data_IF_011681868808
#
_entry.id   IF_011681868808
#
_cell.length_a   1.000
_cell.length_b   1.000
_cell.length_c   1.000
_cell.angle_alpha   90.00
_cell.angle_beta   90.00
_cell.angle_gamma   90.00
#
_symmetry.space_group_name_H-M   'P 1'
#
loop_
_entity.id
_entity.type
_entity.pdbx_description
1 polymer ?
#
# COMPACT_ATOMS: atom_id res chain seq x y z
N UNK A 1 -19.13 -10.43 4.23
CA UNK A 1 -18.43 -9.85 3.22
C UNK A 1 -17.18 -9.13 3.85
N UNK A 2 -15.91 -9.65 3.51
CA UNK A 2 -14.97 -8.63 4.77
C UNK A 2 -14.69 -7.10 3.76
N UNK A 3 -15.26 -5.74 3.90
CA UNK A 3 -15.25 -4.68 3.43
C UNK A 3 -13.46 -4.21 3.95
N UNK A 4 -12.87 -4.12 2.79
CA UNK A 4 -11.12 -4.18 2.80
C UNK A 4 -11.35 -2.86 2.81
N UNK A 5 -11.54 -1.32 3.76
CA UNK A 5 -10.99 -0.47 3.54
C UNK A 5 -9.59 0.40 3.65
N UNK A 6 -9.40 0.97 2.76
CA UNK A 6 -7.94 1.73 2.75
C UNK A 6 -7.49 2.16 4.44
N UNK A 7 -8.25 2.33 5.40
CA UNK A 7 -7.77 2.39 7.22
C UNK A 7 -6.78 1.00 7.24
N UNK A 8 -7.66 -0.31 6.98
CA UNK A 8 -7.51 -1.33 7.53
C UNK A 8 -6.31 -1.80 6.46
N UNK A 9 -6.18 -1.67 5.34
CA UNK A 9 -5.17 -2.18 4.07
C UNK A 9 -3.86 -1.41 4.79
N UNK A 10 -3.97 -0.41 5.13
CA UNK A 10 -2.73 1.05 5.71
C UNK A 10 -2.71 0.06 7.17
N UNK A 11 -3.15 -0.16 7.46
CA UNK A 11 -2.96 -0.50 9.16
C UNK A 11 -2.11 -2.20 8.43
N UNK A 12 -2.83 -3.07 8.23
CA UNK A 12 -1.78 -4.35 7.40
C UNK A 12 -0.86 -4.39 7.02
N UNK A 13 -0.69 -3.48 5.78
CA UNK A 13 0.62 -3.40 5.39
C UNK A 13 1.60 -2.67 6.05
N UNK A 14 1.37 -1.70 6.98
CA UNK A 14 2.11 -1.40 7.68
C UNK A 14 3.11 -2.42 8.71
N UNK A 15 2.31 -3.32 9.47
CA UNK A 15 2.56 -4.27 10.30
C UNK A 15 2.98 -5.37 9.52
N UNK A 16 2.82 -5.25 8.01
CA UNK A 16 3.60 -6.53 7.82
C UNK A 16 4.81 -6.26 7.02
N UNK A 17 5.23 -4.68 6.42
CA UNK A 17 6.44 -3.84 6.38
C UNK A 17 7.64 -4.07 7.90
N UNK A 18 6.67 -3.90 9.48
CA UNK A 18 6.74 -4.01 10.34
C UNK A 18 7.99 -4.84 10.78
N UNK A 19 7.08 -5.94 10.05
CA UNK A 19 7.48 -7.42 10.40
C UNK A 19 8.95 -7.57 9.57
N UNK A 20 8.78 -7.08 8.80
CA UNK A 20 9.98 -7.40 7.73
C UNK A 20 11.04 -6.48 8.20
N UNK A 21 10.71 -5.60 8.67
CA UNK A 21 12.10 -4.65 8.80
C UNK A 21 12.19 -3.39 7.85
N UNK A 22 11.27 -3.38 7.39
CA UNK A 22 11.77 -1.74 6.65
C UNK A 22 11.40 -0.77 7.30
N UNK A 23 12.48 0.20 7.16
CA UNK A 23 12.69 1.31 7.62
C UNK A 23 11.56 2.49 7.71
N UNK A 24 10.32 2.56 6.76
CA UNK A 24 9.26 3.25 6.44
C UNK A 24 7.89 2.22 6.26
N UNK A 25 7.70 1.74 7.26
CA UNK A 25 6.43 0.63 6.92
C UNK A 25 4.95 1.59 6.43
N UNK A 26 4.95 2.45 6.98
CA UNK A 26 3.76 3.50 6.99
C UNK A 26 4.10 4.13 5.11
N UNK A 27 5.03 5.05 5.31
CA UNK A 27 5.24 5.60 4.12
C UNK A 27 4.85 4.51 3.13
N UNK A 28 5.74 3.49 3.51
CA UNK A 28 5.57 2.39 2.13
C UNK A 28 4.56 1.94 1.55
N UNK A 29 3.07 1.73 2.97
CA UNK A 29 1.64 0.54 2.43
C UNK A 29 1.19 2.66 1.68
N UNK A 30 0.89 3.41 2.24
CA UNK A 30 0.61 4.94 1.41
C UNK A 30 1.26 5.26 0.41
N UNK A 31 2.45 4.48 -0.20
CA UNK A 31 2.80 4.97 -1.44
C UNK A 31 2.59 3.74 -2.19
N UNK A 32 2.25 2.37 -2.02
CA UNK A 32 1.94 1.40 -2.67
C UNK A 32 -0.03 1.91 -2.56
N UNK A 33 -0.64 1.93 -1.90
CA UNK A 33 -1.82 2.31 -1.75
C UNK A 33 -2.47 3.28 -2.98
N UNK A 34 -1.81 4.45 -2.68
CA UNK A 34 -1.85 5.95 -3.52
C UNK A 34 -1.60 5.01 -5.16
N UNK A 35 -0.78 4.36 -5.45
CA UNK A 35 -0.15 3.69 -6.68
C UNK A 35 -1.55 3.29 -7.06
N UNK A 36 -1.76 2.23 -6.28
CA UNK A 36 -3.09 1.56 -7.02
C UNK A 36 -4.33 1.72 -7.55
N UNK A 37 -4.64 2.48 -6.01
CA UNK A 37 -6.12 3.98 -6.70
C UNK A 37 -5.68 4.45 -7.40
N UNK A 38 -4.18 4.92 -8.07
CA UNK A 38 -4.04 6.06 -8.63
C UNK A 38 -4.12 7.41 -8.27
N UNK A 39 -4.23 7.57 -7.23
CA UNK A 39 -4.58 8.70 -6.18
C UNK A 39 -3.62 9.46 -5.65
N UNK A 40 -3.58 10.60 -5.27
CA UNK A 40 -2.19 11.03 -3.98
C UNK A 40 -2.41 10.45 -2.63
N UNK A 41 -1.73 10.69 -2.22
CA UNK A 41 -1.46 10.25 -0.92
C UNK A 41 -2.01 11.14 0.22
N UNK A 42 -2.84 12.66 0.15
CA UNK A 42 -3.71 13.01 0.82
C UNK A 42 -5.48 12.49 0.83
N UNK A 43 -5.75 12.01 -0.61
CA UNK A 43 -6.75 11.67 -0.66
C UNK A 43 -6.73 10.26 -0.05
N UNK A 44 -6.04 9.62 0.52
CA UNK A 44 -6.06 8.05 1.11
C UNK A 44 -6.42 8.87 2.38
N UNK A 45 -6.03 9.80 3.17
CA UNK A 45 -6.60 10.31 4.48
C UNK A 45 -8.22 10.42 4.42
N UNK A 46 -8.55 11.30 3.25
CA UNK A 46 -9.96 11.83 3.15
C UNK A 46 -10.95 10.77 2.59
N UNK A 47 -9.80 9.40 2.53
CA UNK A 47 -11.06 8.28 2.10
C UNK A 47 -10.65 7.02 2.55
N UNK A 48 -10.55 7.10 3.89
CA UNK A 48 -10.24 6.14 5.12
C UNK A 48 -11.45 5.29 4.96
N UNK A 49 -12.72 5.61 5.02
CA UNK A 49 -13.70 4.63 4.92
C UNK A 49 -13.75 3.69 3.37
N UNK A 50 -12.85 4.37 2.04
CA UNK A 50 -13.78 3.94 1.01
C UNK A 50 -13.28 2.36 1.13
N UNK A 51 -13.88 1.37 0.55
CA UNK A 51 -13.49 -0.07 0.56
C UNK A 51 -13.13 -0.08 -1.23
N UNK A 52 -11.77 -0.73 -0.78
CA UNK A 52 -11.14 -1.17 -2.33
C UNK A 52 -11.87 -1.96 -2.60
N UNK A 53 -11.92 -2.64 -4.25
CA UNK A 53 -12.53 -3.66 -4.82
C UNK A 53 -11.11 -4.66 -4.34
N UNK A 54 -11.77 -6.40 -4.64
CA UNK A 54 -11.31 -7.22 -4.71
C UNK A 54 -10.10 -7.44 -5.52
N UNK A 55 -10.09 -6.76 -7.16
CA UNK A 55 -9.35 -6.64 -8.11
C UNK A 55 -7.70 -5.62 -7.48
N UNK A 56 -8.39 -4.60 -6.86
CA UNK A 56 -6.90 -4.22 -6.66
C UNK A 56 -6.25 -4.16 -5.39
N UNK A 57 -7.19 -5.22 -4.59
CA UNK A 57 -6.96 -5.96 -3.81
C UNK A 57 -5.75 -6.58 -4.35
N UNK A 58 -5.70 -7.77 -5.00
CA UNK A 58 -5.26 -8.62 -5.54
C UNK A 58 -3.95 -8.07 -6.06
N UNK A 59 -3.80 -7.13 -6.81
CA UNK A 59 -2.27 -6.51 -7.12
C UNK A 59 -1.80 -5.59 -6.27
N UNK A 60 -2.27 -5.11 -4.97
CA UNK A 60 -1.63 -4.36 -3.71
C UNK A 60 -0.90 -5.81 -2.95
N UNK A 61 -1.91 -7.06 -2.86
CA UNK A 61 -0.93 -8.76 -2.31
C UNK A 61 0.25 -9.05 -3.08
N UNK A 62 -0.19 -8.95 -4.50
CA UNK A 62 1.02 -9.18 -5.59
C UNK A 62 2.79 -8.27 -4.77
N UNK A 63 2.20 -7.02 -4.66
CA UNK A 63 3.42 -6.15 -4.56
C UNK A 63 3.97 -5.78 -3.27
N UNK A 64 3.20 -6.01 -2.09
CA UNK A 64 3.42 -6.49 -0.69
C UNK A 64 4.25 -7.58 -0.92
N UNK A 65 3.81 -8.71 -1.16
CA UNK A 65 4.78 -9.63 -1.19
C UNK A 65 6.11 -9.03 -1.78
N UNK A 66 6.32 -8.67 -3.01
CA UNK A 66 7.63 -7.97 -3.50
C UNK A 66 8.31 -7.40 -2.95
N UNK A 67 7.88 -6.46 -2.01
CA UNK A 67 7.96 -5.48 -1.20
C UNK A 67 8.77 -5.93 0.37
N UNK A 68 8.49 -7.36 0.43
CA UNK A 68 8.69 -7.75 1.37
C UNK A 68 10.05 -9.51 1.08
N UNK A 69 10.58 -9.11 -0.18
CA UNK A 69 11.79 -9.83 -0.47
C UNK A 69 12.73 -8.72 -0.38
N UNK A 70 12.52 -7.57 0.32
CA UNK A 70 13.83 -6.59 -0.14
C UNK A 70 13.75 -5.74 -1.11
N UNK A 71 12.63 -6.11 -2.26
CA UNK A 71 12.42 -5.04 -3.19
C UNK A 71 11.51 -3.52 -2.43
N UNK A 72 12.87 -2.69 -3.34
CA UNK A 72 12.30 -1.22 -2.88
C UNK A 72 11.20 -1.07 -3.26
N UNK A 73 10.31 -0.16 -2.45
CA UNK A 73 9.06 0.04 -3.28
C UNK A 73 8.83 1.32 -3.95
N UNK A 74 9.77 2.35 -4.40
CA UNK A 74 10.17 3.07 -5.27
C UNK A 74 10.08 2.42 -6.58
N UNK A 75 10.58 1.23 -6.99
CA UNK A 75 10.76 0.52 -8.34
C UNK A 75 9.45 0.01 -8.01
N UNK A 76 8.76 -0.80 -7.24
CA UNK A 76 7.44 -0.76 -7.04
C UNK A 76 6.28 -0.54 -7.79
N UNK A 77 6.51 0.95 -7.54
CA UNK A 77 5.25 2.34 -7.86
C UNK A 77 5.81 2.77 -9.14
N UNK A 78 7.45 2.34 -9.80
CA UNK A 78 7.38 2.52 -11.07
C UNK A 78 7.64 4.41 -11.41
N UNK A 79 7.77 5.27 -9.95
CA UNK A 79 8.02 6.72 -9.67
C UNK A 79 9.78 6.79 -9.45
N UNK A 80 10.54 6.73 -10.82
CA UNK A 80 11.27 8.07 -10.80
C UNK A 80 10.13 9.39 -10.55
N UNK A 81 10.40 9.88 -9.73
CA UNK A 81 10.05 11.23 -9.88
C UNK A 81 11.83 12.26 -9.42
N UNK A 82 12.08 12.27 -9.96
CA UNK A 82 13.84 13.42 -9.92
C UNK A 82 12.95 14.73 -10.02
#
# INVERSE_FOLDING_TARGET
>A
MENWTIQKLLNWMTQFFTDKGLESPRLSAELLLAHILSIQRIELYTNFDKTVPKNQLNILHKLVKRAGQNEPIAYLIGKTEF
#
